data_IF_521694651886
#
_entry.id   IF_521694651886
#
_cell.length_a   1.000
_cell.length_b   1.000
_cell.length_c   1.000
_cell.angle_alpha   90.00
_cell.angle_beta   90.00
_cell.angle_gamma   90.00
#
_symmetry.space_group_name_H-M   'P 1'
#
loop_
_entity.id
_entity.type
_entity.pdbx_description
1 polymer ?
#
# COMPACT_ATOMS: atom_id res chain seq x y z
N UNK A 1 -16.24 -13.92 0.36
CA UNK A 1 -14.69 -14.51 -0.52
C UNK A 1 -13.48 -14.19 0.85
N UNK A 2 -12.68 -14.95 1.38
CA UNK A 2 -11.29 -14.49 1.84
C UNK A 2 -10.06 -13.81 1.10
N UNK A 3 -9.44 -13.25 1.83
CA UNK A 3 -8.18 -12.49 1.01
C UNK A 3 -7.50 -11.69 1.89
N UNK A 4 -5.89 -11.96 1.93
CA UNK A 4 -5.24 -11.27 2.37
C UNK A 4 -4.49 -9.83 1.92
N UNK A 5 -4.16 -8.92 2.85
CA UNK A 5 -3.77 -7.63 2.13
C UNK A 5 -2.42 -8.02 1.62
N UNK A 6 -1.81 -7.55 0.30
CA UNK A 6 -0.74 -8.01 0.01
C UNK A 6 -0.10 -5.82 0.18
N UNK A 7 -0.90 -5.13 -0.12
CA UNK A 7 -0.50 -4.16 -0.39
C UNK A 7 -1.58 -2.89 0.33
N UNK A 8 -1.08 -2.03 0.97
CA UNK A 8 -2.32 -0.82 1.37
C UNK A 8 -1.32 0.55 1.07
N UNK A 9 -2.65 1.63 1.30
CA UNK A 9 -1.96 2.80 1.30
C UNK A 9 -3.08 3.73 2.02
N UNK A 10 -3.14 4.15 2.99
CA UNK A 10 -4.32 4.93 4.27
C UNK A 10 -4.31 6.22 3.55
N UNK A 11 -3.06 6.80 3.61
CA UNK A 11 -3.18 8.27 2.80
C UNK A 11 -3.71 8.38 1.30
N UNK A 12 -3.92 7.23 0.68
CA UNK A 12 -4.46 7.19 -0.86
C UNK A 12 -5.49 6.16 -0.62
N UNK A 13 -6.39 5.77 0.81
CA UNK A 13 -7.52 5.16 0.72
C UNK A 13 -7.54 3.93 -0.16
N UNK A 14 -6.30 3.05 -1.06
CA UNK A 14 -6.74 2.51 -1.30
C UNK A 14 -5.42 0.81 -0.83
N UNK A 15 -6.10 -0.14 -1.65
CA UNK A 15 -5.37 -1.93 -1.45
C UNK A 15 -5.69 -2.23 -2.52
N UNK A 16 -4.75 -3.68 -2.25
CA UNK A 16 -4.78 -4.47 -3.23
C UNK A 16 -4.73 -5.94 -2.05
N UNK A 17 -5.78 -6.92 -2.79
CA UNK A 17 -5.89 -8.07 -2.41
C UNK A 17 -5.75 -9.24 -3.20
N UNK A 18 -5.11 -10.13 -2.22
CA UNK A 18 -5.23 -11.46 -3.06
C UNK A 18 -6.06 -12.56 -2.60
N UNK A 19 -6.56 -12.77 -2.99
CA UNK A 19 -7.82 -13.92 -2.76
C UNK A 19 -7.74 -15.28 -2.89
N UNK A 20 -8.03 -16.05 -1.80
CA UNK A 20 -8.58 -17.57 -1.89
C UNK A 20 -8.67 -18.13 -3.14
N UNK A 21 -9.43 -17.44 -4.09
CA UNK A 21 -9.80 -18.09 -5.35
C UNK A 21 -8.61 -17.90 -6.71
N UNK A 22 -7.19 -17.51 -6.09
CA UNK A 22 -5.98 -17.20 -6.89
C UNK A 22 -6.35 -16.79 -8.33
N UNK A 23 -7.33 -16.16 -8.30
CA UNK A 23 -7.59 -15.53 -9.33
C UNK A 23 -7.47 -13.72 -9.31
N UNK A 24 -7.86 -12.56 -10.28
CA UNK A 24 -7.01 -11.78 -10.26
C UNK A 24 -7.57 -10.50 -9.26
N UNK A 25 -6.30 -9.72 -9.01
CA UNK A 25 -5.86 -9.19 -7.82
C UNK A 25 -7.50 -8.24 -7.47
N UNK A 26 -7.56 -8.31 -5.68
CA UNK A 26 -8.94 -7.34 -5.55
C UNK A 26 -8.29 -6.13 -4.84
N UNK A 27 -8.98 -4.97 -5.82
CA UNK A 27 -8.68 -3.53 -4.79
C UNK A 27 -9.71 -2.85 -4.53
N UNK A 28 -9.13 -2.80 -3.12
CA UNK A 28 -10.03 -1.80 -2.34
C UNK A 28 -9.83 -0.35 -2.62
N UNK A 29 -11.17 0.63 -2.99
CA UNK A 29 -10.92 1.90 -2.75
C UNK A 29 -11.45 2.53 -1.97
N UNK A 30 -11.78 3.61 -0.92
CA UNK A 30 -12.17 4.55 -0.08
C UNK A 30 -12.15 3.87 1.12
N UNK A 31 -13.23 4.48 2.16
CA UNK A 31 -13.30 3.63 3.68
C UNK A 31 -14.87 3.11 3.21
N UNK A 32 -15.49 3.71 2.31
CA UNK A 32 -17.02 3.40 2.42
C UNK A 32 -17.30 1.77 2.16
N UNK A 33 -15.77 1.05 1.66
CA UNK A 33 -15.95 -0.55 0.93
C UNK A 33 -15.72 -0.74 2.19
N UNK A 34 -15.20 -0.81 3.56
CA UNK A 34 -14.90 -1.18 4.98
C UNK A 34 -16.40 -0.94 5.32
N UNK A 35 -16.81 -2.44 6.15
CA UNK A 35 -17.68 -2.37 7.28
C UNK A 35 -17.53 -1.93 8.65
N UNK A 36 -18.00 -1.19 9.09
CA UNK A 36 -18.12 -0.39 10.29
C UNK A 36 -17.06 0.66 10.50
N UNK A 37 -16.85 1.19 11.62
CA UNK A 37 -15.78 2.06 12.04
C UNK A 37 -14.80 1.30 12.11
N UNK A 38 -13.60 0.85 11.30
CA UNK A 38 -12.74 -0.18 10.76
C UNK A 38 -11.57 0.48 10.94
N UNK A 39 -10.32 -0.33 11.52
CA UNK A 39 -8.74 0.25 10.80
C UNK A 39 -8.20 0.00 9.84
N UNK A 40 -7.88 1.20 8.86
CA UNK A 40 -7.17 0.79 7.70
C UNK A 40 -6.79 -0.74 7.12
N UNK A 41 -6.92 -1.32 6.84
CA UNK A 41 -6.57 -2.85 6.91
C UNK A 41 -4.82 -2.64 6.11
N UNK A 42 -4.16 -3.65 6.70
CA UNK A 42 -2.65 -3.65 6.87
C UNK A 42 -1.90 -4.72 5.78
N UNK A 43 -0.72 -4.64 5.06
CA UNK A 43 -0.37 -6.30 4.60
C UNK A 43 -0.15 -7.15 5.27
N UNK A 44 -0.43 -8.41 5.48
CA UNK A 44 -0.68 -9.73 6.31
C UNK A 44 -2.07 -9.40 7.02
N UNK A 45 -2.54 -8.35 6.57
CA UNK A 45 -3.77 -8.81 7.47
C UNK A 45 -4.88 -10.01 6.56
N UNK A 46 -6.21 -11.02 7.49
CA UNK A 46 -6.76 -11.28 6.73
C UNK A 46 -8.37 -11.16 6.81
N UNK A 47 -8.62 -10.46 5.54
CA UNK A 47 -10.14 -10.44 5.26
C UNK A 47 -11.26 -11.09 4.84
N UNK A 48 -12.43 -11.01 5.51
CA UNK A 48 -13.58 -11.04 4.56
C UNK A 48 -14.12 -10.29 3.53
N UNK A 49 -14.51 -9.83 2.96
CA UNK A 49 -14.93 -9.11 1.51
C UNK A 49 -15.79 -9.96 0.45
N UNK A 50 -16.80 -8.83 -0.32
CA UNK A 50 -17.10 -9.05 -1.81
C UNK A 50 -16.89 -8.81 -2.58
N UNK A 51 -16.40 -9.05 -4.13
CA UNK A 51 -15.83 -8.58 -5.15
C UNK A 51 -16.94 -8.25 -6.49
N UNK A 52 -16.89 -7.60 -6.89
CA UNK A 52 -17.26 -7.14 -8.14
C UNK A 52 -16.34 -6.66 -9.21
N UNK A 53 -16.94 -7.14 -10.33
CA UNK A 53 -15.74 -7.43 -11.30
C UNK A 53 -16.43 -6.22 -12.49
N UNK A 54 -15.94 -4.88 -12.14
CA UNK A 54 -16.31 -3.99 -13.22
C UNK A 54 -15.17 -3.35 -14.58
N UNK A 55 -15.64 -3.86 -15.56
CA UNK A 55 -14.45 -4.01 -16.56
C UNK A 55 -13.41 -5.12 -16.17
N UNK A 56 -12.46 -4.40 -16.50
CA UNK A 56 -11.04 -5.29 -16.06
C UNK A 56 -10.80 -5.83 -14.72
N UNK A 57 -11.32 -4.73 -14.05
CA UNK A 57 -10.42 -4.66 -12.23
C UNK A 57 -11.45 -5.27 -11.41
N UNK A 58 -11.33 -5.78 -10.52
CA UNK A 58 -12.02 -6.61 -9.49
C UNK A 58 -11.58 -5.45 -8.46
N UNK A 59 -13.04 -5.07 -8.31
CA UNK A 59 -13.51 -4.08 -6.75
C UNK A 59 -13.69 -5.14 -5.62
N UNK A 60 -13.20 -4.79 -4.45
CA UNK A 60 -12.94 -5.11 -3.12
C UNK A 60 -14.31 -4.32 -2.04
N UNK A 61 -15.32 -5.00 -2.19
CA UNK A 61 -16.12 -3.93 -1.30
C UNK A 61 -16.87 -5.33 -0.15
N UNK A 62 -17.63 -4.40 1.13
CA UNK A 62 -18.08 -5.17 1.82
C UNK A 62 -17.14 -6.15 2.99
N UNK A 63 -16.09 -4.83 3.20
CA UNK A 63 -14.50 -4.98 3.42
C UNK A 63 -14.55 -5.52 4.79
N UNK A 64 -14.52 -6.43 5.66
CA UNK A 64 -14.31 -6.74 7.25
C UNK A 64 -12.99 -7.17 7.19
N UNK A 65 -12.22 -6.92 8.33
CA UNK A 65 -11.10 -7.41 9.35
C UNK A 65 -11.43 -8.77 9.71
N UNK A 66 -11.41 -10.15 9.34
CA UNK A 66 -11.18 -11.33 10.31
C UNK A 66 -10.36 -11.45 11.25
N UNK A 67 -9.26 -11.09 10.79
CA UNK A 67 -8.09 -11.29 12.11
C UNK A 67 -6.51 -10.57 11.44
N UNK A 68 -6.09 -10.16 12.30
CA UNK A 68 -4.76 -9.08 12.02
C UNK A 68 -3.63 -9.78 11.63
N UNK A 69 -2.53 -9.28 10.95
CA UNK A 69 -1.43 -9.97 10.89
C UNK A 69 -1.32 -11.30 10.73
N UNK A 70 -2.09 -12.25 10.11
CA UNK A 70 -2.10 -13.70 9.65
C UNK A 70 -1.03 -14.23 9.35
N UNK A 71 -0.31 -13.59 8.32
CA UNK A 71 0.78 -13.15 7.61
C UNK A 71 2.18 -12.17 8.06
N UNK A 72 2.21 -11.97 9.06
CA UNK A 72 3.07 -10.79 9.11
C UNK A 72 4.69 -10.50 8.58
N UNK A 73 5.20 -11.76 7.84
CA UNK A 73 6.09 -12.06 6.65
C UNK A 73 5.77 -11.72 5.62
N UNK A 74 4.74 -11.51 5.14
CA UNK A 74 3.68 -11.76 3.87
C UNK A 74 4.85 -10.23 3.10
N UNK A 75 4.86 -9.26 3.38
CA UNK A 75 5.68 -8.33 2.94
C UNK A 75 6.84 -8.10 2.59
N UNK A 76 7.74 -9.02 3.69
CA UNK A 76 9.28 -9.38 3.27
C UNK A 76 9.08 -10.66 1.88
N UNK A 77 8.29 -11.24 2.04
CA UNK A 77 8.55 -12.91 1.08
C UNK A 77 8.02 -11.82 -0.32
N UNK A 78 6.96 -10.73 0.00
CA UNK A 78 7.12 -10.55 -1.70
C UNK A 78 7.97 -9.21 -2.13
N UNK A 79 8.85 -9.21 -0.94
CA UNK A 79 9.71 -8.32 -1.63
C UNK A 79 11.35 -8.97 -1.85
N UNK A 80 11.06 -10.25 -1.52
CA UNK A 80 12.29 -11.30 -2.05
C UNK A 80 13.65 -11.32 -0.73
N UNK A 81 12.87 -10.69 0.46
CA UNK A 81 14.11 -10.35 1.87
C UNK A 81 14.06 -11.64 2.46
N UNK A 82 12.80 -12.84 2.05
CA UNK A 82 12.94 -14.14 3.05
C UNK A 82 13.84 -14.81 2.69
N UNK A 83 14.44 -15.51 3.46
CA UNK A 83 15.64 -16.87 3.11
C UNK A 83 15.01 -17.72 2.60
N UNK A 84 14.30 -17.57 1.52
CA UNK A 84 13.76 -19.12 0.62
C UNK A 84 14.49 -19.09 -0.63
N UNK A 85 15.49 -20.12 -0.76
CA UNK A 85 16.22 -20.27 -2.06
C UNK A 85 14.92 -19.46 -3.44
N UNK A 86 15.35 -18.45 -3.89
CA UNK A 86 15.29 -17.84 -5.32
C UNK A 86 13.78 -17.24 -5.80
N UNK A 87 13.40 -16.58 -4.64
CA UNK A 87 11.81 -15.96 -5.00
C UNK A 87 12.44 -15.01 -6.23
N UNK A 88 11.44 -16.15 -7.54
CA UNK A 88 11.96 -15.17 -8.45
C UNK A 88 11.22 -13.86 -8.89
N UNK A 89 10.76 -13.29 -7.72
CA UNK A 89 9.79 -12.52 -7.55
C UNK A 89 11.06 -10.72 -7.73
N UNK A 90 10.94 -10.09 -8.98
CA UNK A 90 11.34 -8.93 -9.10
C UNK A 90 11.01 -7.89 -8.90
N UNK A 91 11.22 -6.92 -8.08
CA UNK A 91 10.46 -5.56 -8.29
C UNK A 91 10.67 -4.75 -9.12
N UNK A 92 9.82 -4.86 -10.36
CA UNK A 92 9.78 -4.09 -11.49
C UNK A 92 9.67 -2.34 -11.53
N UNK A 93 9.07 -1.97 -10.47
CA UNK A 93 8.68 -0.41 -9.68
C UNK A 93 9.04 -0.21 -8.21
N UNK A 94 9.73 0.73 -7.99
CA UNK A 94 9.33 1.35 -6.72
C UNK A 94 9.28 2.81 -6.98
N UNK A 95 7.80 3.16 -6.11
CA UNK A 95 7.38 4.62 -6.52
C UNK A 95 8.04 5.53 -4.94
N UNK A 96 9.49 5.27 -4.66
CA UNK A 96 9.77 6.37 -3.67
C UNK A 96 9.90 7.29 -4.15
N UNK A 97 8.56 8.16 -3.85
CA UNK A 97 8.55 9.65 -3.75
C UNK A 97 9.63 9.95 -3.12
N UNK A 98 10.99 11.23 -4.00
CA UNK A 98 11.71 11.74 -3.38
C UNK A 98 11.46 12.50 -1.66
N UNK A 99 12.03 11.79 -0.70
CA UNK A 99 11.17 12.58 1.08
C UNK A 99 11.65 14.03 0.37
N UNK A 100 10.71 15.08 0.24
CA UNK A 100 10.63 16.33 0.46
C UNK A 100 11.73 16.47 1.31
N UNK A 101 12.88 17.59 1.01
CA UNK A 101 13.89 17.62 2.28
C UNK A 101 13.11 18.49 3.62
N UNK A 102 13.61 17.98 4.41
CA UNK A 102 12.76 18.56 5.46
C UNK A 102 13.44 19.57 5.68
N UNK A 103 12.38 20.89 5.81
CA UNK A 103 12.82 22.16 5.71
C UNK A 103 12.77 22.84 7.29
N UNK A 104 14.05 22.40 7.43
CA UNK A 104 14.04 22.78 9.39
C UNK A 104 14.09 24.22 8.47
N UNK A 105 12.85 25.35 9.25
CA UNK A 105 12.71 26.53 9.74
C UNK A 105 14.02 27.18 10.54
N UNK A 106 14.48 27.97 9.49
CA UNK A 106 15.75 28.72 10.88
C UNK A 106 15.56 28.65 11.89
N UNK A 107 16.87 28.59 12.88
CA UNK A 107 17.18 29.68 13.95
C UNK A 107 17.96 30.61 13.13
N UNK A 108 17.81 31.81 13.12
CA UNK A 108 18.54 33.01 12.77
C UNK A 108 19.86 33.32 12.73
N UNK A 109 20.25 33.78 11.86
CA UNK A 109 20.85 35.15 11.58
C UNK A 109 22.01 34.86 10.57
N UNK A 110 22.38 35.60 9.82
CA UNK A 110 23.86 36.23 8.72
C UNK A 110 24.18 35.52 7.71
N UNK A 111 23.78 36.70 6.68
CA UNK A 111 25.41 36.40 5.70
C UNK A 111 25.11 35.58 4.10
N UNK A 112 24.45 36.51 3.25
CA UNK A 112 24.51 36.79 1.96
C UNK A 112 24.77 35.69 1.05
N UNK A 113 24.89 35.31 -0.21
CA UNK A 113 25.33 35.82 -1.48
C UNK A 113 24.61 35.52 -2.59
N UNK A 114 24.70 36.11 -3.57
CA UNK A 114 23.47 36.10 -4.66
C UNK A 114 23.48 34.75 -5.59
N UNK A 115 22.45 34.48 -6.38
CA UNK A 115 21.80 34.47 -7.54
C UNK A 115 22.06 33.00 -8.02
N UNK A 116 21.20 32.43 -8.60
CA UNK A 116 21.10 32.53 -10.12
C UNK A 116 19.75 31.69 -10.14
N UNK A 117 18.24 32.18 -11.16
CA UNK A 117 17.71 31.75 -11.86
C UNK A 117 17.06 30.75 -12.16
N UNK A 118 15.83 30.87 -11.91
CA UNK A 118 14.23 30.24 -12.73
C UNK A 118 14.79 29.68 -14.38
N UNK A 119 14.32 28.74 -14.65
CA UNK A 119 13.55 28.45 -16.43
C UNK A 119 12.22 27.33 -15.86
N UNK A 120 11.34 27.49 -16.23
CA UNK A 120 10.21 26.62 -17.01
C UNK A 120 9.90 25.37 -16.98
#
# INVERSE_FOLDING_TARGET
>A
MIGVVIWSSESTGKAVIWCEDQGPLAYLRGRDSLLGEADWPVPGDLLRLECETIGNLRHAHSVSVIAPKVCPQLPDALLGKTNRPGSHLQVVRRNDAPRAPVMNCANSDDDEFLSNVINF
#
